data_IF_492862778635
#
_entry.id   IF_492862778635
#
_cell.length_a   1.000
_cell.length_b   1.000
_cell.length_c   1.000
_cell.angle_alpha   90.00
_cell.angle_beta   90.00
_cell.angle_gamma   90.00
#
_symmetry.space_group_name_H-M   'P 1'
#
loop_
_entity.id
_entity.type
_entity.pdbx_description
1 polymer ?
#
# COMPACT_ATOMS: atom_id res chain seq x y z
N UNK A 1 -11.03 55.71 16.34
CA UNK A 1 -10.81 54.34 15.94
C UNK A 1 -11.59 53.27 15.45
N UNK A 2 -11.95 53.80 14.41
CA UNK A 2 -12.83 52.53 13.64
C UNK A 2 -11.86 51.26 13.17
N UNK A 3 -12.56 50.47 13.99
CA UNK A 3 -11.87 49.00 13.71
C UNK A 3 -13.09 48.58 12.07
N UNK A 4 -12.44 48.86 11.20
CA UNK A 4 -13.14 48.15 10.26
C UNK A 4 -13.27 46.67 10.45
N UNK A 5 -14.43 46.35 10.59
CA UNK A 5 -14.53 45.00 10.75
C UNK A 5 -14.54 44.07 9.28
N UNK A 6 -13.30 43.55 8.96
CA UNK A 6 -13.29 42.53 7.71
C UNK A 6 -13.98 41.91 7.19
N UNK A 7 -15.11 42.09 6.52
CA UNK A 7 -16.37 41.16 6.17
C UNK A 7 -15.85 40.73 5.49
N UNK A 8 -15.20 39.46 5.73
CA UNK A 8 -14.93 38.29 5.14
C UNK A 8 -16.03 38.13 3.87
N UNK A 9 -15.84 38.49 2.52
CA UNK A 9 -17.18 37.86 1.51
C UNK A 9 -17.04 36.72 1.42
N UNK A 10 -18.19 36.10 1.11
CA UNK A 10 -18.37 34.56 0.88
C UNK A 10 -17.37 33.75 -0.05
N UNK A 11 -17.11 32.82 -0.18
CA UNK A 11 -15.89 32.52 -0.65
C UNK A 11 -16.83 31.83 -2.07
N UNK A 12 -16.11 32.15 -3.42
CA UNK A 12 -16.68 31.92 -4.20
C UNK A 12 -16.63 30.41 -4.64
N UNK A 13 -17.96 29.81 -5.69
CA UNK A 13 -17.82 28.48 -6.10
C UNK A 13 -16.61 28.05 -6.34
N UNK A 14 -15.86 28.34 -6.90
CA UNK A 14 -14.49 28.06 -7.65
C UNK A 14 -13.96 27.60 -5.82
N UNK A 15 -13.97 28.27 -5.05
CA UNK A 15 -13.04 28.67 -4.10
C UNK A 15 -13.84 26.95 -3.59
N UNK A 16 -14.91 26.66 -3.09
CA UNK A 16 -15.49 25.77 -2.44
C UNK A 16 -15.19 24.19 -3.16
N UNK A 17 -15.37 24.48 -4.66
CA UNK A 17 -14.89 23.40 -5.17
C UNK A 17 -12.96 22.73 -5.25
N UNK A 18 -12.64 23.95 -4.77
CA UNK A 18 -11.35 23.78 -4.91
C UNK A 18 -10.95 23.23 -3.58
N UNK A 19 -11.74 23.92 -2.35
CA UNK A 19 -11.37 23.06 -0.92
C UNK A 19 -11.95 21.45 -0.81
N UNK A 20 -13.16 21.44 -1.78
CA UNK A 20 -13.65 19.76 -1.67
C UNK A 20 -12.57 19.20 -1.91
N UNK A 21 -11.59 19.26 -3.12
CA UNK A 21 -10.40 18.91 -3.90
C UNK A 21 -9.65 18.56 -2.84
N UNK A 22 -8.88 19.37 -2.00
CA UNK A 22 -8.31 19.54 -1.31
C UNK A 22 -8.66 18.75 0.16
N UNK A 23 -9.87 18.54 0.43
CA UNK A 23 -10.67 17.60 1.03
C UNK A 23 -10.15 16.22 0.85
N UNK A 24 -10.09 15.83 -0.30
CA UNK A 24 -10.39 14.62 -1.60
C UNK A 24 -8.86 13.93 -0.97
N UNK A 25 -8.69 14.76 -1.35
CA UNK A 25 -6.75 14.92 -1.54
C UNK A 25 -6.02 14.17 0.13
N UNK A 26 -6.31 15.00 1.23
CA UNK A 26 -6.28 15.06 2.75
C UNK A 26 -6.75 13.56 2.54
N UNK A 27 -7.88 13.18 2.80
CA UNK A 27 -8.55 11.58 2.54
C UNK A 27 -7.38 10.39 2.53
N UNK A 28 -7.55 11.21 1.21
CA UNK A 28 -6.27 9.77 0.22
C UNK A 28 -4.39 9.58 1.52
N UNK A 29 -4.29 11.14 1.38
CA UNK A 29 -2.72 10.94 1.96
C UNK A 29 -3.05 10.66 3.70
N UNK A 30 -4.21 10.84 4.20
CA UNK A 30 -4.67 10.44 5.45
C UNK A 30 -4.36 8.52 5.81
N UNK A 31 -5.11 8.17 4.45
CA UNK A 31 -5.04 6.85 4.13
C UNK A 31 -3.58 6.17 4.20
N UNK A 32 -2.72 6.56 3.56
CA UNK A 32 -1.44 6.53 2.82
C UNK A 32 -0.67 6.65 4.30
N UNK A 33 -0.79 7.73 5.20
CA UNK A 33 0.05 7.96 6.42
C UNK A 33 -0.67 6.94 7.40
N UNK A 34 -2.12 6.37 7.72
CA UNK A 34 -1.75 5.92 8.39
C UNK A 34 -1.51 4.19 8.03
N UNK A 35 -1.33 4.53 6.99
CA UNK A 35 -0.84 2.63 6.65
C UNK A 35 0.43 2.60 6.60
N UNK A 36 1.51 3.55 6.32
CA UNK A 36 3.20 3.47 6.69
C UNK A 36 3.31 3.43 8.33
N UNK A 37 2.27 4.54 8.97
CA UNK A 37 2.65 4.53 10.17
C UNK A 37 2.36 3.15 10.66
N UNK A 38 0.94 2.76 10.95
CA UNK A 38 1.02 1.26 10.92
C UNK A 38 2.00 0.08 10.63
N UNK A 39 2.43 0.51 9.33
CA UNK A 39 3.87 -0.96 9.00
C UNK A 39 5.01 -0.61 9.90
N UNK A 40 5.04 0.58 10.30
CA UNK A 40 6.18 0.83 11.38
C UNK A 40 6.25 0.15 12.90
N UNK A 41 4.85 -0.26 13.00
CA UNK A 41 4.67 -0.99 14.37
C UNK A 41 4.73 -2.27 14.03
N UNK A 42 4.29 -2.87 12.86
CA UNK A 42 4.43 -4.12 12.34
C UNK A 42 5.97 -4.14 12.55
N UNK A 43 6.77 -3.78 11.61
CA UNK A 43 8.03 -3.85 11.45
C UNK A 43 9.20 -3.78 12.36
N UNK A 44 8.75 -3.45 13.72
CA UNK A 44 9.31 -3.37 14.45
C UNK A 44 8.78 -5.48 15.00
N UNK A 45 8.27 -5.61 14.55
CA UNK A 45 8.07 -7.80 15.57
C UNK A 45 9.03 -8.10 14.18
N UNK A 46 10.57 -8.42 14.49
CA UNK A 46 11.74 -9.17 14.15
C UNK A 46 10.92 -10.67 13.35
N UNK A 47 9.91 -10.95 13.83
CA UNK A 47 9.62 -12.29 13.60
C UNK A 47 8.18 -12.25 12.19
N UNK A 48 8.30 -11.38 11.55
CA UNK A 48 6.65 -11.53 10.88
C UNK A 48 7.55 -11.76 9.19
N UNK A 49 6.82 -12.70 8.81
CA UNK A 49 7.41 -13.40 7.13
C UNK A 49 7.93 -11.61 6.27
N UNK A 50 8.58 -11.66 5.16
CA UNK A 50 8.51 -10.91 4.03
C UNK A 50 8.55 -11.31 2.95
N UNK A 51 7.93 -10.72 1.69
CA UNK A 51 7.97 -11.11 0.58
C UNK A 51 8.24 -9.85 -0.44
N UNK A 52 9.54 -10.64 -1.02
CA UNK A 52 10.63 -9.87 -2.06
C UNK A 52 10.39 -10.45 -3.21
N UNK A 53 10.65 -9.73 -4.53
CA UNK A 53 10.06 -9.33 -5.69
C UNK A 53 10.77 -8.27 -6.31
N UNK A 54 11.95 -8.40 -6.59
CA UNK A 54 12.93 -7.34 -7.12
C UNK A 54 12.74 -7.17 -8.67
N UNK A 55 11.89 -7.76 -9.04
CA UNK A 55 11.70 -7.48 -10.90
C UNK A 55 10.49 -6.59 -10.91
N UNK A 56 10.08 -6.34 -9.82
CA UNK A 56 8.97 -5.76 -9.98
C UNK A 56 9.23 -4.38 -8.35
N UNK A 57 10.06 -4.38 -7.57
CA UNK A 57 10.32 -3.54 -6.68
C UNK A 57 9.92 -3.87 -5.28
N UNK A 58 8.87 -5.25 -5.34
CA UNK A 58 8.58 -5.43 -4.00
C UNK A 58 9.07 -5.78 -3.05
N UNK A 59 9.23 -5.46 -1.92
CA UNK A 59 9.85 -6.08 -0.46
C UNK A 59 9.01 -5.39 0.70
N UNK A 60 8.04 -6.08 1.32
CA UNK A 60 6.85 -6.12 1.93
C UNK A 60 7.01 -6.79 2.90
N UNK A 61 6.50 -6.57 4.28
CA UNK A 61 5.75 -7.74 5.64
C UNK A 61 5.00 -7.89 4.94
N UNK A 62 4.96 -9.52 5.53
CA UNK A 62 3.45 -10.18 5.77
C UNK A 62 2.87 -9.98 6.75
N UNK A 63 1.54 -10.12 7.08
CA UNK A 63 0.51 -9.77 8.31
C UNK A 63 -0.05 -10.85 7.74
N UNK A 64 -0.87 -11.38 9.07
CA UNK A 64 -2.00 -11.95 8.93
C UNK A 64 -3.59 -11.54 9.84
N UNK A 65 -3.56 -10.03 9.92
CA UNK A 65 -4.48 -9.54 10.89
C UNK A 65 -5.83 -8.54 9.12
N UNK A 66 -4.98 -8.05 8.24
CA UNK A 66 -5.65 -7.40 7.17
C UNK A 66 -5.12 -6.78 5.93
N UNK A 67 -5.68 -6.67 4.99
CA UNK A 67 -5.03 -5.96 3.49
C UNK A 67 -4.91 -4.13 3.81
N UNK A 68 -5.64 -3.94 4.66
CA UNK A 68 -5.08 -2.58 4.91
C UNK A 68 -3.81 -2.00 5.73
N UNK A 69 -3.19 -3.53 5.99
CA UNK A 69 -1.72 -3.16 6.64
C UNK A 69 -1.30 -3.94 5.61
N UNK A 70 -0.74 -3.88 4.31
CA UNK A 70 -0.07 -4.54 3.21
C UNK A 70 -0.76 -5.54 2.99
N UNK A 71 0.42 -6.73 2.67
CA UNK A 71 0.09 -8.11 2.12
C UNK A 71 0.24 -8.74 3.24
N UNK A 72 -1.24 -9.44 3.24
CA UNK A 72 -1.56 -10.44 4.18
C UNK A 72 -1.91 -11.88 3.39
N UNK A 73 -0.82 -12.73 4.54
CA UNK A 73 -1.55 -14.13 4.69
C UNK A 73 -2.90 -14.89 4.71
N UNK A 74 -3.32 -15.20 3.62
CA UNK A 74 -4.80 -16.07 4.29
C UNK A 74 -4.94 -17.20 4.87
N UNK A 75 -6.07 -16.74 6.18
CA UNK A 75 -5.43 -17.94 7.35
C UNK A 75 -6.02 -19.05 6.86
N UNK A 76 -6.34 -19.32 5.59
CA UNK A 76 -7.22 -20.76 5.15
C UNK A 76 -5.97 -21.39 4.37
N UNK A 77 -4.91 -20.58 3.82
CA UNK A 77 -4.15 -21.29 3.38
C UNK A 77 -2.72 -21.86 4.29
N UNK A 78 -1.69 -22.26 3.83
CA UNK A 78 -0.97 -22.64 4.73
C UNK A 78 0.69 -22.26 4.28
N UNK A 79 1.37 -22.51 5.62
CA UNK A 79 3.20 -21.90 5.15
C UNK A 79 3.71 -22.33 4.48
N UNK A 80 4.76 -21.86 3.66
CA UNK A 80 5.77 -21.95 2.83
C UNK A 80 6.65 -23.56 3.48
N UNK A 81 6.49 -24.48 1.79
CA UNK A 81 6.49 -25.98 2.35
C UNK A 81 5.93 -27.40 3.32
N UNK A 82 4.57 -26.19 3.75
CA UNK A 82 3.94 -26.93 4.47
C UNK A 82 2.24 -27.21 3.58
N UNK A 83 2.08 -26.76 2.71
CA UNK A 83 1.21 -26.46 1.45
C UNK A 83 1.10 -24.81 0.95
N UNK A 84 0.18 -25.09 -0.02
CA UNK A 84 0.01 -23.86 -0.66
C UNK A 84 0.14 -22.38 -0.37
N UNK A 85 0.09 -21.53 -0.59
CA UNK A 85 0.57 -20.15 0.08
C UNK A 85 -0.52 -19.52 -0.83
N UNK A 86 -1.40 -18.76 0.16
CA UNK A 86 -1.83 -17.30 -0.71
C UNK A 86 -1.73 -16.11 -0.10
N UNK A 87 -1.10 -15.35 -0.50
CA UNK A 87 -0.67 -13.87 -0.34
C UNK A 87 -2.35 -12.62 -0.96
N UNK A 88 -2.48 -12.00 -0.67
CA UNK A 88 -3.21 -11.01 -0.64
C UNK A 88 -3.08 -9.16 -0.52
N UNK A 89 -2.67 -8.32 -1.65
CA UNK A 89 -2.73 -6.82 -1.36
C UNK A 89 -3.33 -6.01 -2.25
N UNK A 90 -3.26 -4.83 -1.94
CA UNK A 90 -4.22 -3.74 -2.69
C UNK A 90 -3.32 -3.58 -3.67
N UNK A 91 -4.17 -3.19 -4.85
CA UNK A 91 -3.60 -2.25 -6.14
C UNK A 91 -3.16 -1.13 -6.20
N UNK A 92 -3.99 0.02 -5.36
CA UNK A 92 -4.49 0.88 -5.89
C UNK A 92 -4.42 1.60 -4.76
N UNK A 93 -4.46 0.85 -3.45
CA UNK A 93 -4.57 1.87 -1.65
C UNK A 93 -3.82 1.49 -0.77
N UNK A 94 -3.59 2.22 -0.04
CA UNK A 94 -2.66 1.87 1.02
C UNK A 94 -1.15 1.03 0.78
N UNK A 95 -0.73 2.12 0.21
CA UNK A 95 1.15 1.64 -0.66
C UNK A 95 0.76 0.87 -1.55
N UNK A 96 -0.49 0.39 -2.40
CA UNK A 96 -0.47 -0.42 -3.14
C UNK A 96 0.71 -1.39 -3.43
N UNK A 97 0.71 -2.25 -2.64
CA UNK A 97 2.12 -3.43 -2.75
C UNK A 97 1.87 -4.01 -3.62
N UNK A 98 0.81 -4.54 -4.37
CA UNK A 98 0.24 -5.36 -5.80
C UNK A 98 0.29 -4.23 -7.09
N UNK A 99 0.95 -3.15 -7.02
CA UNK A 99 0.20 -2.19 -7.86
C UNK A 99 0.98 -3.02 -9.50
N UNK A 100 2.30 -3.26 -9.07
CA UNK A 100 3.01 -3.78 -10.62
C UNK A 100 2.94 -5.55 -10.72
N UNK A 101 1.92 -5.73 -9.95
CA UNK A 101 1.62 -7.73 -10.06
C UNK A 101 1.71 -7.92 -11.27
N UNK A 102 1.02 -7.48 -12.41
CA UNK A 102 0.88 -7.42 -13.83
C UNK A 102 2.05 -7.60 -14.60
N UNK A 103 3.22 -6.79 -14.23
CA UNK A 103 3.81 -6.63 -14.93
C UNK A 103 5.10 -8.23 -14.76
N UNK A 104 4.50 -9.09 -13.93
CA UNK A 104 5.55 -10.61 -13.36
C UNK A 104 5.06 -11.18 -14.81
N UNK A 105 6.01 -11.97 -15.31
CA UNK A 105 6.66 -13.01 -16.42
C UNK A 105 6.73 -14.36 -15.80
N UNK A 106 5.74 -15.26 -16.49
CA UNK A 106 6.48 -16.97 -16.18
C UNK A 106 8.23 -16.57 -16.44
N UNK A 107 8.59 -17.64 -15.03
CA UNK A 107 10.42 -17.47 -14.83
C UNK A 107 10.73 -16.48 -14.07
N UNK A 108 10.00 -15.62 -13.64
CA UNK A 108 10.37 -14.35 -12.20
C UNK A 108 10.09 -15.21 -11.32
N UNK A 109 11.31 -14.70 -10.10
CA UNK A 109 11.34 -15.04 -8.60
C UNK A 109 10.20 -14.45 -7.65
N UNK A 110 9.54 -14.92 -6.73
CA UNK A 110 8.96 -14.81 -5.16
C UNK A 110 9.56 -15.39 -4.54
N UNK A 111 10.32 -14.25 -3.77
CA UNK A 111 11.40 -15.17 -2.37
C UNK A 111 10.45 -14.84 -1.49
N UNK A 112 9.99 -15.62 -0.87
CA UNK A 112 9.12 -15.31 0.92
C UNK A 112 10.64 -15.59 1.81
N UNK A 113 10.99 -14.59 3.02
CA UNK A 113 12.19 -15.03 3.87
C UNK A 113 11.08 -15.19 5.19
N UNK A 114 10.76 -16.47 4.99
CA UNK A 114 9.70 -16.80 6.50
C UNK A 114 10.40 -17.45 7.80
N UNK A 115 10.49 -16.80 8.69
CA UNK A 115 10.74 -17.22 9.92
C UNK A 115 10.26 -18.65 10.44
N UNK A 116 11.31 -19.25 11.02
CA UNK A 116 11.49 -20.66 11.13
C UNK A 116 11.05 -21.80 10.61
N UNK A 117 11.42 -21.07 9.00
CA UNK A 117 11.28 -21.78 7.82
C UNK A 117 12.72 -21.65 6.92
N UNK A 118 13.13 -19.96 6.68
CA UNK A 118 14.11 -19.75 5.95
C UNK A 118 13.03 -19.12 4.79
N UNK A 119 14.32 -19.14 3.63
CA UNK A 119 14.51 -18.30 2.46
C UNK A 119 13.81 -19.45 1.50
N UNK A 120 12.45 -19.21 0.87
CA UNK A 120 11.75 -19.71 0.04
C UNK A 120 11.35 -19.64 -1.21
N UNK A 121 11.81 -19.80 -2.40
CA UNK A 121 12.10 -19.08 -3.94
C UNK A 121 10.83 -20.15 -4.27
N UNK A 122 9.77 -19.50 -5.31
CA UNK A 122 9.23 -20.05 -6.06
C UNK A 122 9.35 -19.13 -7.61
N UNK A 123 9.28 -19.94 -8.69
CA UNK A 123 9.20 -19.16 -9.74
C UNK A 123 7.87 -18.94 -10.35
N UNK A 124 7.72 -18.15 -11.33
CA UNK A 124 6.35 -18.10 -11.88
C UNK A 124 5.49 -18.92 -12.59
N UNK A 125 4.98 -19.34 -12.85
CA UNK A 125 4.46 -20.54 -13.78
C UNK A 125 3.24 -19.91 -14.36
N UNK A 126 2.13 -19.09 -14.31
CA UNK A 126 1.17 -18.47 -14.63
C UNK A 126 0.46 -17.25 -13.75
N UNK A 127 -0.22 -16.71 -14.96
CA UNK A 127 -1.03 -15.59 -14.78
C UNK A 127 -2.38 -15.49 -15.27
N UNK A 128 -2.81 -15.31 -14.35
CA UNK A 128 -5.12 -15.50 -14.75
C UNK A 128 -5.52 -14.54 -14.26
N UNK A 129 -6.33 -14.12 -14.85
CA UNK A 129 -7.47 -13.11 -14.63
C UNK A 129 -9.00 -13.55 -14.23
N UNK A 130 -9.57 -13.75 -13.33
CA UNK A 130 -10.74 -14.71 -12.70
C UNK A 130 -11.80 -13.55 -12.22
N UNK A 131 -13.12 -14.07 -11.87
CA UNK A 131 -14.16 -13.64 -11.47
C UNK A 131 -13.57 -13.40 -9.62
N UNK A 132 -14.14 -11.82 -9.48
CA UNK A 132 -14.04 -11.76 -7.97
C UNK A 132 -14.59 -12.91 -6.93
N UNK A 133 -15.60 -13.71 -7.56
CA UNK A 133 -15.89 -15.03 -6.61
C UNK A 133 -14.61 -16.32 -6.80
N UNK A 134 -14.16 -16.47 -7.59
CA UNK A 134 -13.41 -17.61 -7.94
C UNK A 134 -12.41 -17.84 -6.86
N UNK A 135 -11.98 -19.25 -6.61
CA UNK A 135 -11.82 -19.72 -5.30
C UNK A 135 -10.60 -20.14 -5.77
N UNK A 136 -9.53 -20.30 -5.05
CA UNK A 136 -8.16 -21.23 -5.30
C UNK A 136 -8.50 -22.55 -3.99
N UNK A 137 -8.36 -23.27 -4.53
CA UNK A 137 -8.03 -24.43 -3.83
C UNK A 137 -6.88 -24.93 -3.12
N UNK A 138 -6.34 -24.35 -2.17
CA UNK A 138 -5.09 -25.16 -1.66
C UNK A 138 -5.24 -26.30 -1.02
N UNK A 139 -4.17 -26.83 -1.62
CA UNK A 139 -3.64 -28.10 -0.75
C UNK A 139 -2.50 -28.44 0.34
N UNK A 140 -2.74 -29.08 1.51
CA UNK A 140 -1.79 -28.99 2.04
C UNK A 140 -0.84 -30.33 1.58
N UNK A 141 0.60 -30.03 2.06
CA UNK A 141 1.62 -30.52 0.40
C UNK A 141 1.85 -30.00 -0.46
N UNK A 142 1.29 -28.99 -1.11
CA UNK A 142 0.94 -28.20 -2.04
C UNK A 142 2.56 -27.42 -2.44
N UNK A 143 2.87 -26.99 -3.41
CA UNK A 143 3.99 -26.24 -3.27
C UNK A 143 4.15 -25.44 -4.36
N UNK A 144 2.38 -24.30 -4.22
CA UNK A 144 2.24 -23.32 -4.76
C UNK A 144 2.44 -21.69 -4.07
N UNK A 145 2.35 -21.38 -4.60
CA UNK A 145 2.36 -19.75 -4.21
C UNK A 145 0.82 -19.21 -4.89
N UNK A 146 -0.26 -18.45 -4.50
CA UNK A 146 -0.48 -17.29 -5.34
C UNK A 146 -0.63 -15.91 -4.47
N UNK A 147 -0.41 -14.61 -5.37
CA UNK A 147 -0.03 -13.65 -5.85
C UNK A 147 -1.61 -13.24 -6.31
N UNK A 148 -2.25 -12.62 -5.03
CA UNK A 148 -3.91 -12.02 -5.75
C UNK A 148 -4.05 -10.59 -5.29
N UNK A 149 -4.68 -9.81 -6.39
CA UNK A 149 -4.69 -8.36 -6.46
C UNK A 149 -6.07 -8.53 -6.75
N UNK A 150 -6.34 -7.06 -6.83
CA UNK A 150 -7.70 -6.58 -7.84
C UNK A 150 -7.14 -6.34 -9.39
N UNK A 151 -7.98 -6.35 -10.08
CA UNK A 151 -8.08 -6.12 -11.86
C UNK A 151 -9.19 -5.55 -12.54
N UNK A 152 -9.16 -4.39 -13.42
CA UNK A 152 -7.79 -3.53 -13.55
C UNK A 152 -7.78 -2.91 -12.19
N UNK A 153 -6.63 -1.93 -12.77
CA UNK A 153 -6.25 -1.28 -11.70
C UNK A 153 -7.45 0.14 -11.24
N UNK A 154 -7.63 0.17 -10.04
CA UNK A 154 -8.81 1.19 -9.75
C UNK A 154 -10.16 0.35 -9.90
N UNK A 155 -10.32 -0.83 -9.91
CA UNK A 155 -11.63 -1.64 -10.16
C UNK A 155 -11.49 -2.81 -9.19
N UNK A 156 -12.83 -3.30 -8.46
CA UNK A 156 -12.85 -4.64 -8.04
C UNK A 156 -13.34 -5.57 -9.02
N UNK A 157 -13.69 -5.49 -10.59
CA UNK A 157 -14.59 -6.16 -11.22
C UNK A 157 -13.56 -7.60 -10.92
N UNK A 158 -12.48 -7.57 -11.10
CA UNK A 158 -11.66 -9.12 -11.52
C UNK A 158 -10.81 -9.21 -10.47
N UNK A 159 -10.11 -10.32 -10.47
CA UNK A 159 -8.65 -10.74 -9.70
C UNK A 159 -7.74 -10.98 -10.36
N UNK A 160 -6.34 -10.40 -10.25
CA UNK A 160 -5.38 -10.86 -11.06
C UNK A 160 -4.46 -11.54 -10.10
N UNK A 161 -4.52 -13.15 -10.26
CA UNK A 161 -3.78 -14.03 -9.82
C UNK A 161 -2.24 -14.57 -10.26
N UNK A 162 -1.02 -14.62 -9.64
CA UNK A 162 0.17 -14.49 -10.03
C UNK A 162 0.13 -16.15 -9.11
N UNK A 163 0.14 -17.31 -10.14
CA UNK A 163 1.03 -19.01 -9.70
C UNK A 163 2.23 -18.58 -9.46
N UNK A 164 2.97 -19.13 -8.67
CA UNK A 164 4.07 -19.93 -8.77
C UNK A 164 4.85 -20.96 -7.93
N UNK A 165 5.55 -21.74 -8.40
CA UNK A 165 5.37 -23.13 -8.00
C UNK A 165 7.16 -22.90 -7.31
N UNK A 166 6.92 -23.68 -6.21
CA UNK A 166 8.65 -24.15 -5.25
C UNK A 166 9.25 -24.76 -5.88
N UNK A 167 10.93 -23.56 -5.91
CA UNK A 167 11.69 -24.04 -6.82
C UNK A 167 12.89 -24.23 -6.09
N UNK A 168 13.46 -23.72 -4.95
CA UNK A 168 14.16 -23.36 -3.92
C UNK A 168 13.66 -23.26 -2.47
N UNK A 169 14.85 -23.87 -1.50
CA UNK A 169 14.34 -23.47 -0.29
C UNK A 169 15.86 -23.65 0.41
N UNK A 170 16.42 -21.93 0.75
CA UNK A 170 17.78 -21.81 1.76
C UNK A 170 17.25 -21.22 3.05
N UNK A 171 18.60 -20.75 3.76
CA UNK A 171 18.46 -20.45 4.64
C UNK A 171 18.19 -18.76 4.71
N UNK A 172 17.87 -18.19 5.55
CA UNK A 172 16.83 -16.74 5.94
C UNK A 172 17.82 -15.83 6.33
N UNK A 173 17.52 -15.00 5.56
CA UNK A 173 18.04 -13.88 5.02
C UNK A 173 17.85 -12.57 5.92
N UNK A 174 18.46 -12.27 7.68
CA UNK A 174 18.23 -11.55 8.16
C UNK A 174 18.38 -10.17 7.87
N UNK A 175 18.90 -9.77 6.72
CA UNK A 175 18.96 -8.25 6.32
C UNK A 175 17.60 -7.64 5.18
N UNK A 176 17.00 -8.77 5.10
CA UNK A 176 15.41 -8.14 4.27
C UNK A 176 14.55 -8.03 5.32
N UNK A 177 14.84 -9.10 6.25
CA UNK A 177 13.99 -9.36 7.58
C UNK A 177 13.91 -7.97 8.60
N UNK A 178 15.00 -7.61 8.40
CA UNK A 178 15.53 -6.32 9.33
C UNK A 178 15.19 -5.01 8.67
N UNK A 179 14.73 -5.02 7.10
CA UNK A 179 15.14 -3.87 6.19
C UNK A 179 13.61 -3.01 6.55
N UNK A 180 13.41 -1.68 6.37
CA UNK A 180 12.04 -1.30 6.40
C UNK A 180 12.22 -0.17 5.17
N UNK A 181 12.19 -0.30 3.79
CA UNK A 181 12.53 0.51 3.02
C UNK A 181 11.49 1.48 2.90
N UNK A 182 10.54 1.98 3.56
CA UNK A 182 9.05 2.60 4.17
C UNK A 182 9.11 3.16 5.02
N UNK A 183 9.91 2.86 6.06
CA UNK A 183 10.41 4.03 7.27
C UNK A 183 9.71 5.53 7.37
N UNK A 184 10.38 6.02 6.44
CA UNK A 184 9.85 7.77 6.13
C UNK A 184 8.99 8.08 5.24
N UNK A 185 8.29 7.44 4.88
CA UNK A 185 6.94 7.62 3.71
C UNK A 185 5.82 8.78 4.19
N UNK A 186 5.92 7.84 5.28
CA UNK A 186 4.35 8.47 6.01
C UNK A 186 4.90 10.16 6.34
N UNK A 187 6.15 10.51 6.88
CA UNK A 187 6.71 11.70 7.03
C UNK A 187 7.03 12.50 5.64
N UNK A 188 7.24 11.51 5.13
CA UNK A 188 7.35 12.25 3.37
C UNK A 188 5.98 12.84 3.07
N UNK A 189 5.00 11.69 2.69
CA UNK A 189 3.51 12.18 2.57
C UNK A 189 3.16 13.39 3.48
N UNK A 190 2.97 13.59 4.61
CA UNK A 190 3.04 14.68 5.17
C UNK A 190 3.85 16.25 5.10
N UNK A 191 5.02 16.10 5.03
CA UNK A 191 5.68 17.31 4.63
C UNK A 191 4.88 17.60 3.18
N UNK A 192 4.83 16.87 1.98
CA UNK A 192 4.93 16.97 1.12
C UNK A 192 3.19 17.68 0.70
N UNK A 193 2.47 17.15 1.57
CA UNK A 193 1.23 17.61 1.35
C UNK A 193 1.06 19.31 2.02
N UNK A 194 2.15 19.88 3.50
CA UNK A 194 2.01 20.50 3.76
C UNK A 194 3.15 21.64 2.69
N UNK A 195 3.90 21.34 2.35
CA UNK A 195 4.38 22.35 1.35
C UNK A 195 3.66 22.18 0.17
N UNK A 196 3.45 21.57 -0.60
CA UNK A 196 2.68 22.00 -1.97
C UNK A 196 1.43 22.56 -1.14
N UNK A 197 0.43 22.66 -0.25
CA UNK A 197 -0.58 23.16 0.22
C UNK A 197 -0.02 24.83 0.17
N UNK A 198 0.98 24.92 1.00
CA UNK A 198 1.24 26.09 1.46
C UNK A 198 1.93 27.32 -0.11
N UNK A 199 2.38 26.19 -0.88
CA UNK A 199 2.75 26.57 -2.39
C UNK A 199 1.39 27.69 -3.14
N UNK A 200 0.45 26.15 -3.26
CA UNK A 200 -0.85 26.23 -3.73
C UNK A 200 -1.45 27.82 -3.21
N UNK A 201 -1.48 27.87 -1.72
CA UNK A 201 -2.20 28.84 -1.74
C UNK A 201 -1.63 30.57 -1.30
N UNK A 202 -0.16 30.12 -1.59
CA UNK A 202 0.76 31.35 -1.90
C UNK A 202 0.05 32.23 -3.03
N UNK A 203 0.36 31.33 -4.49
CA UNK A 203 -0.71 31.58 -5.90
C UNK A 203 -1.96 31.73 -5.63
N UNK A 204 -2.73 31.44 -5.05
CA UNK A 204 -4.27 31.47 -4.97
C UNK A 204 -4.45 32.68 -4.58
N UNK A 205 -5.71 32.93 -5.52
CA UNK A 205 -6.04 34.91 -5.72
C UNK A 205 -6.93 34.79 -3.65
N UNK A 206 -6.30 36.50 -3.34
CA UNK A 206 -6.13 37.34 -2.05
C UNK A 206 -7.41 37.03 -1.85
N UNK A 207 -8.33 36.90 -2.36
CA UNK A 207 -9.65 37.49 -1.50
C UNK A 207 -9.90 36.14 -0.66
N UNK A 208 -9.93 35.16 -1.53
CA UNK A 208 -9.92 33.06 -0.78
C UNK A 208 -8.89 33.07 -0.30
N UNK A 209 -7.81 33.21 -0.29
CA UNK A 209 -6.64 32.57 0.07
C UNK A 209 -6.59 32.40 1.43
N UNK A 210 -6.90 32.51 2.09
CA UNK A 210 -7.45 32.38 3.65
C UNK A 210 -7.99 30.99 4.13
N UNK A 211 -8.85 30.54 2.96
CA UNK A 211 -9.71 29.54 3.44
C UNK A 211 -8.72 28.52 2.76
N UNK A 212 -7.80 28.52 1.76
CA UNK A 212 -7.37 27.52 1.19
C UNK A 212 -6.45 27.24 2.46
N UNK A 213 -5.49 28.50 2.66
CA UNK A 213 -4.31 28.35 3.96
C UNK A 213 -4.74 27.62 5.09
N UNK A 214 -6.09 27.55 5.66
CA UNK A 214 -6.71 27.38 7.01
C UNK A 214 -7.28 25.86 6.79
N UNK A 215 -7.55 25.26 5.14
CA UNK A 215 -8.15 23.90 5.19
C UNK A 215 -6.46 22.99 5.07
N UNK A 216 -5.37 23.73 4.35
CA UNK A 216 -4.55 22.70 4.19
C UNK A 216 -3.74 22.61 6.00
N UNK A 217 -3.80 23.89 6.46
CA UNK A 217 -3.25 23.87 8.31
C UNK A 217 -3.96 22.30 8.89
N UNK A 218 -5.05 22.61 8.65
CA UNK A 218 -5.97 21.83 9.36
C UNK A 218 -5.58 20.30 8.78
N UNK A 219 -5.78 19.93 7.23
CA UNK A 219 -5.22 18.55 7.01
C UNK A 219 -4.38 18.31 7.57
N UNK A 220 -3.09 19.22 7.53
CA UNK A 220 -1.63 18.92 7.82
C UNK A 220 -1.19 18.31 8.89
N UNK A 221 -2.39 19.33 10.25
CA UNK A 221 -2.03 19.01 11.42
C UNK A 221 -2.71 17.62 12.11
N UNK A 222 -4.06 16.75 11.21
CA UNK A 222 -4.42 15.42 11.20
C UNK A 222 -3.60 14.57 10.72
N UNK A 223 -3.01 14.83 9.70
CA UNK A 223 -1.66 13.87 9.11
C UNK A 223 -0.57 13.52 10.21
#
# INVERSE_FOLDING_TARGET
DVYKRQNMDKPKITTIVVIICIIILGLYAAGEVNYYSSKIAIEKNIDSPVVNIPTIGIEEKINNVSLSQGVMHDAKSFTPTNGDVILSGHRTLQGSPFLRLNELNNGDVITLEWPGIGEVNYTVINKTIVEPTARINTQNNGTHIYLITCDPIGSTAHRLIIEGELSDVGPINDKIIQNNPHESYALIITTAFLVIGLIFSYFYPKDNRIYILAIVLIISAIL
#
